data_IF_466057161540
#
_entry.id   IF_466057161540
#
_cell.length_a   1.000
_cell.length_b   1.000
_cell.length_c   1.000
_cell.angle_alpha   90.00
_cell.angle_beta   90.00
_cell.angle_gamma   90.00
#
_symmetry.space_group_name_H-M   'P 1'
#
loop_
_entity.id
_entity.type
_entity.pdbx_description
1 polymer ?
#
# COMPACT_ATOMS: atom_id res chain seq x y z
N UNK A 1 28.10 -17.51 -5.15
CA UNK A 1 27.90 -17.05 -3.82
C UNK A 1 27.52 -17.99 -3.02
N UNK A 2 28.22 -18.08 -1.83
CA UNK A 2 27.97 -19.44 -0.53
C UNK A 2 26.89 -18.18 -0.36
N UNK A 3 25.54 -19.23 0.03
CA UNK A 3 24.43 -19.06 0.67
C UNK A 3 24.73 -18.83 2.07
N UNK A 4 24.14 -18.05 3.26
CA UNK A 4 24.59 -17.94 4.63
C UNK A 4 23.66 -19.12 5.32
N UNK A 5 23.96 -19.31 6.61
CA UNK A 5 22.89 -20.49 7.27
C UNK A 5 21.53 -20.50 7.21
N UNK A 6 21.05 -19.05 7.34
CA UNK A 6 20.36 -18.58 7.32
C UNK A 6 19.11 -18.60 5.72
N UNK A 7 20.00 -17.68 4.72
CA UNK A 7 19.37 -18.23 4.25
C UNK A 7 19.02 -19.70 3.16
N UNK A 8 20.11 -20.47 3.76
CA UNK A 8 19.85 -22.20 3.35
C UNK A 8 18.40 -22.52 4.01
N UNK A 9 18.92 -22.10 5.23
CA UNK A 9 17.28 -22.76 5.65
C UNK A 9 15.76 -22.02 5.46
N UNK A 10 16.17 -20.79 5.09
CA UNK A 10 14.75 -20.03 4.47
C UNK A 10 14.31 -20.11 2.57
N UNK A 11 15.69 -20.80 2.35
CA UNK A 11 15.41 -21.58 0.45
C UNK A 11 14.71 -22.99 0.78
N UNK A 12 14.95 -24.11 2.15
CA UNK A 12 15.19 -25.22 2.12
C UNK A 12 13.15 -25.13 2.89
N UNK A 13 12.44 -23.82 3.21
CA UNK A 13 11.18 -23.74 3.56
C UNK A 13 10.06 -23.89 2.74
N UNK A 14 10.49 -23.44 0.97
CA UNK A 14 9.76 -23.55 0.34
C UNK A 14 10.21 -24.38 -0.69
N UNK A 15 9.23 -25.01 -1.07
CA UNK A 15 9.80 -25.38 -2.75
C UNK A 15 9.45 -24.67 -3.82
N UNK A 16 10.38 -24.73 -4.89
CA UNK A 16 10.75 -23.64 -5.82
C UNK A 16 9.27 -24.28 -7.36
N UNK A 17 8.61 -22.95 -7.28
CA UNK A 17 7.20 -23.09 -8.17
C UNK A 17 6.30 -23.70 -7.61
N UNK A 18 6.30 -24.32 -6.61
CA UNK A 18 4.95 -24.66 -5.49
C UNK A 18 4.28 -23.48 -5.54
N UNK A 19 2.50 -23.79 -5.90
CA UNK A 19 1.51 -22.43 -5.47
C UNK A 19 1.33 -23.60 -3.79
N UNK A 20 1.13 -22.53 -2.85
CA UNK A 20 0.66 -23.00 -1.50
C UNK A 20 -1.18 -22.66 -1.17
N UNK A 21 -1.85 -23.13 -0.68
CA UNK A 21 -3.06 -22.27 -0.51
C UNK A 21 -2.46 -21.27 0.36
N UNK A 22 -3.59 -20.66 1.04
CA UNK A 22 -3.41 -19.30 1.62
C UNK A 22 -2.87 -19.56 3.16
N UNK A 23 -3.82 -20.43 3.42
CA UNK A 23 -3.72 -20.93 4.93
C UNK A 23 -2.18 -21.65 5.47
N UNK A 24 -1.91 -22.54 4.68
CA UNK A 24 -0.37 -22.84 4.48
C UNK A 24 0.59 -21.56 4.53
N UNK A 25 0.54 -21.00 3.63
CA UNK A 25 1.28 -19.60 2.79
C UNK A 25 1.68 -18.97 4.44
N UNK A 26 0.39 -17.92 4.36
CA UNK A 26 0.64 -17.46 5.91
C UNK A 26 1.28 -18.17 7.12
N UNK A 27 1.04 -19.28 7.27
CA UNK A 27 1.89 -20.67 8.58
C UNK A 27 3.76 -20.25 8.27
N UNK A 28 4.06 -20.91 6.79
CA UNK A 28 5.13 -20.89 6.26
C UNK A 28 5.96 -19.05 6.62
N UNK A 29 5.41 -18.27 6.62
CA UNK A 29 5.70 -16.54 6.44
C UNK A 29 5.66 -16.99 7.88
N UNK A 30 5.13 -17.22 8.79
CA UNK A 30 4.78 -16.46 10.28
C UNK A 30 6.22 -17.31 10.63
N UNK A 31 6.19 -18.75 10.30
CA UNK A 31 7.43 -19.70 11.09
C UNK A 31 8.84 -19.19 10.59
N UNK A 32 8.81 -18.15 9.50
CA UNK A 32 9.99 -17.71 8.62
C UNK A 32 10.31 -16.60 9.33
N UNK A 33 9.71 -15.64 10.06
CA UNK A 33 10.03 -14.47 10.66
C UNK A 33 10.22 -14.03 11.64
N UNK A 34 11.80 -14.75 11.73
CA UNK A 34 12.51 -14.95 12.77
C UNK A 34 13.65 -13.49 12.86
N UNK A 35 13.39 -12.24 13.03
CA UNK A 35 14.21 -11.26 12.81
C UNK A 35 13.53 -11.12 14.08
N UNK A 36 14.51 -10.16 15.11
CA UNK A 36 14.10 -9.29 16.17
C UNK A 36 14.07 -7.99 16.11
N UNK A 37 12.72 -8.10 15.16
CA UNK A 37 11.60 -6.76 15.26
C UNK A 37 10.52 -7.35 14.27
N UNK A 38 9.63 -7.16 14.61
CA UNK A 38 8.15 -6.99 14.03
C UNK A 38 8.40 -7.37 12.09
N UNK A 39 8.20 -7.80 11.32
CA UNK A 39 8.50 -8.05 9.86
C UNK A 39 7.07 -7.23 9.69
N UNK A 40 7.20 -6.55 8.36
CA UNK A 40 5.86 -6.72 7.86
C UNK A 40 5.87 -8.02 6.59
N UNK A 41 4.21 -8.04 6.22
CA UNK A 41 3.90 -9.01 5.06
C UNK A 41 3.35 -8.46 4.03
N UNK A 42 4.43 -8.73 3.18
CA UNK A 42 4.17 -8.25 2.16
C UNK A 42 3.64 -9.05 0.60
N UNK A 43 2.65 -8.72 -0.24
CA UNK A 43 2.02 -8.86 -1.08
C UNK A 43 2.74 -8.49 -2.58
N UNK A 44 3.32 -9.56 -3.75
CA UNK A 44 3.51 -9.06 -4.92
C UNK A 44 2.56 -9.61 -5.66
N UNK A 45 1.68 -8.92 -6.77
CA UNK A 45 1.02 -9.23 -7.27
C UNK A 45 1.29 -9.04 -8.96
N UNK A 46 1.96 -10.01 -9.41
CA UNK A 46 2.11 -10.30 -11.17
C UNK A 46 0.45 -9.78 -11.86
N UNK A 47 0.43 -8.79 -12.53
CA UNK A 47 -0.76 -8.21 -13.21
C UNK A 47 -0.37 -9.02 -14.91
N UNK A 48 -1.17 -9.53 -15.88
CA UNK A 48 -1.42 -9.06 -17.43
C UNK A 48 -1.73 -7.78 -17.92
N UNK A 49 -1.00 -6.66 -17.27
CA UNK A 49 -0.84 -5.64 -18.03
C UNK A 49 -0.03 -5.07 -18.37
N UNK A 50 0.46 -4.39 -19.65
CA UNK A 50 1.19 -3.60 -20.13
C UNK A 50 1.51 -2.58 -19.82
N UNK A 51 2.71 -2.73 -18.83
CA UNK A 51 2.79 -1.11 -17.64
C UNK A 51 3.25 -0.47 -18.34
N UNK A 52 3.44 -0.51 -19.73
CA UNK A 52 4.20 0.27 -21.04
C UNK A 52 3.56 1.50 -21.00
N UNK A 53 2.05 1.11 -21.11
CA UNK A 53 1.25 1.75 -21.86
C UNK A 53 0.14 2.31 -20.63
N UNK A 54 0.05 3.42 -21.21
CA UNK A 54 -0.73 4.46 -19.80
C UNK A 54 -2.13 4.46 -19.70
N UNK A 55 -3.12 3.59 -20.54
CA UNK A 55 -4.27 3.48 -20.43
C UNK A 55 -4.19 1.85 -19.82
N UNK A 56 -3.50 0.97 -19.33
CA UNK A 56 -3.38 0.02 -18.98
C UNK A 56 -2.54 0.06 -17.25
N UNK A 57 -1.79 1.57 -17.08
CA UNK A 57 -1.20 1.37 -15.86
C UNK A 57 -2.48 1.42 -14.45
N UNK A 58 -2.49 0.58 -13.47
CA UNK A 58 -3.56 0.37 -12.47
C UNK A 58 -2.77 1.43 -11.11
N UNK A 59 -3.45 2.12 -10.94
CA UNK A 59 -3.53 3.19 -9.54
C UNK A 59 -4.57 2.83 -9.16
N UNK A 60 -4.53 2.90 -7.31
CA UNK A 60 -5.41 2.98 -6.79
C UNK A 60 -5.24 3.01 -5.23
N UNK A 61 -5.90 2.41 -4.69
CA UNK A 61 -6.22 2.47 -3.05
C UNK A 61 -7.16 1.91 -2.42
N UNK A 62 -6.53 0.77 -1.69
CA UNK A 62 -7.58 -0.11 -0.50
C UNK A 62 -7.29 0.73 0.26
N UNK A 63 -8.71 0.64 1.58
CA UNK A 63 -8.82 0.23 2.98
C UNK A 63 -8.20 -1.18 3.27
N UNK A 64 -7.75 -1.50 3.86
CA UNK A 64 -7.65 -2.77 4.63
C UNK A 64 -8.44 -3.22 5.59
N UNK A 65 -9.40 -3.78 5.88
CA UNK A 65 -9.96 -3.85 7.10
C UNK A 65 -9.75 -3.94 8.63
N UNK A 66 -7.96 -4.71 8.58
CA UNK A 66 -7.52 -4.57 9.80
C UNK A 66 -6.65 -3.70 10.09
N UNK A 67 -6.61 -2.53 9.14
CA UNK A 67 -5.54 -2.00 9.03
C UNK A 67 -3.96 -2.73 8.59
N UNK A 68 -2.89 -1.61 8.11
CA UNK A 68 -1.39 -2.21 8.20
C UNK A 68 -0.94 -2.20 9.72
N UNK A 69 -1.30 -1.99 10.57
CA UNK A 69 -0.73 -1.86 11.79
C UNK A 69 0.52 -1.25 12.09
N UNK A 70 0.38 -0.06 11.17
CA UNK A 70 1.71 0.91 11.23
C UNK A 70 1.19 2.51 11.33
N UNK A 71 1.35 3.39 12.69
CA UNK A 71 0.90 4.74 12.98
C UNK A 71 1.57 5.56 11.77
N UNK A 72 0.77 6.04 11.04
CA UNK A 72 0.47 6.63 9.87
C UNK A 72 0.83 8.48 10.31
N UNK A 73 1.67 8.90 10.21
CA UNK A 73 1.83 10.65 10.55
C UNK A 73 1.00 11.55 9.06
N UNK A 74 -0.22 11.80 9.01
CA UNK A 74 -1.15 12.40 8.07
C UNK A 74 -0.96 13.95 8.50
N UNK A 75 -0.22 14.64 7.11
CA UNK A 75 -0.64 16.21 6.96
C UNK A 75 -2.00 16.62 5.77
N UNK A 76 -2.34 17.43 5.81
CA UNK A 76 -3.82 17.78 5.22
C UNK A 76 -3.25 19.41 5.08
N UNK A 77 -3.51 19.54 3.38
CA UNK A 77 -3.58 20.77 2.72
C UNK A 77 -4.69 21.11 2.92
N UNK A 78 -5.29 21.97 3.57
CA UNK A 78 -6.69 23.00 3.29
C UNK A 78 -7.03 24.09 3.75
N UNK A 79 -7.99 24.86 2.80
CA UNK A 79 -7.78 26.46 2.70
C UNK A 79 -8.08 26.19 4.81
N UNK A 80 -8.02 27.51 5.45
CA UNK A 80 -8.52 27.84 6.94
C UNK A 80 -10.40 28.20 7.15
N UNK A 81 -10.80 27.54 7.56
CA UNK A 81 -12.04 27.16 7.97
C UNK A 81 -12.64 25.69 8.75
N UNK A 82 -14.19 25.66 8.65
CA UNK A 82 -14.55 24.24 8.83
C UNK A 82 -13.86 22.84 8.72
N UNK A 83 -13.44 22.72 7.53
CA UNK A 83 -12.73 21.64 7.00
C UNK A 83 -11.41 21.97 7.38
N UNK A 84 -10.70 22.40 8.18
CA UNK A 84 -9.29 22.26 8.84
C UNK A 84 -9.64 21.77 9.75
N UNK A 85 -10.91 22.62 10.62
CA UNK A 85 -11.36 21.88 11.90
C UNK A 85 -11.55 20.28 12.27
N UNK A 86 -12.35 20.07 11.01
CA UNK A 86 -12.91 18.66 11.25
C UNK A 86 -11.62 17.76 11.04
N UNK A 87 -10.57 18.41 9.48
CA UNK A 87 -9.50 16.96 9.59
C UNK A 87 -8.52 17.16 10.51
N UNK A 88 -8.51 17.73 11.50
CA UNK A 88 -8.31 18.03 13.08
C UNK A 88 -8.52 16.83 13.94
N UNK A 89 -9.70 17.08 13.94
CA UNK A 89 -10.96 16.45 14.68
C UNK A 89 -10.67 14.92 14.05
N UNK A 90 -10.43 14.47 12.93
CA UNK A 90 -10.03 13.19 12.64
C UNK A 90 -8.91 12.55 12.88
N UNK A 91 -7.89 13.62 13.37
CA UNK A 91 -6.78 13.45 13.91
C UNK A 91 -5.60 13.06 12.93
N UNK A 92 -5.66 14.76 12.10
CA UNK A 92 -4.74 15.01 11.27
C UNK A 92 -3.37 15.35 12.26
N UNK A 93 -2.29 14.74 11.79
CA UNK A 93 -1.22 15.57 12.78
C UNK A 93 -0.39 16.78 12.48
N UNK A 94 -1.05 17.34 11.09
CA UNK A 94 -0.77 18.79 10.87
C UNK A 94 -1.63 18.96 9.80
N UNK A 95 -2.41 20.41 10.06
CA UNK A 95 -2.96 20.83 9.18
C UNK A 95 -2.37 22.36 9.03
N UNK A 96 -2.74 22.86 7.32
CA UNK A 96 -2.79 24.08 7.29
C UNK A 96 -2.35 24.27 5.56
N UNK A 97 -1.79 25.35 5.45
CA UNK A 97 -2.40 25.80 3.73
C UNK A 97 -0.78 25.97 2.95
N UNK A 98 -0.38 27.40 3.09
CA UNK A 98 0.64 27.99 2.92
C UNK A 98 2.14 28.09 4.40
N UNK A 99 2.04 27.92 5.07
CA UNK A 99 2.40 27.68 6.52
C UNK A 99 3.22 26.63 6.40
N UNK A 100 2.61 25.60 6.57
CA UNK A 100 3.06 23.92 6.24
C UNK A 100 3.61 23.90 4.68
N UNK A 101 3.48 24.69 3.78
CA UNK A 101 4.37 24.17 2.47
C UNK A 101 5.62 24.73 2.71
N UNK A 102 5.50 25.91 3.73
CA UNK A 102 7.11 26.60 3.86
C UNK A 102 7.72 25.62 5.15
N UNK A 103 7.29 25.12 5.39
CA UNK A 103 7.53 24.01 6.25
C UNK A 103 8.43 22.97 5.77
N UNK A 104 7.42 22.51 5.07
CA UNK A 104 7.73 21.23 4.51
C UNK A 104 9.38 21.58 3.47
N UNK A 105 8.91 22.83 2.78
CA UNK A 105 10.16 23.19 2.12
C UNK A 105 10.96 23.83 3.23
N UNK A 106 11.37 23.90 4.31
CA UNK A 106 12.34 24.24 5.34
C UNK A 106 13.02 22.73 5.61
N UNK A 107 12.51 21.58 5.03
CA UNK A 107 12.67 20.29 5.16
C UNK A 107 11.81 19.47 6.57
N UNK A 108 10.89 20.11 6.98
CA UNK A 108 10.14 19.22 7.89
C UNK A 108 8.85 18.46 7.14
N UNK A 109 9.28 17.16 6.58
CA UNK A 109 9.04 16.13 5.91
C UNK A 109 8.89 15.12 6.35
N UNK A 110 8.64 15.14 7.72
CA UNK A 110 8.26 14.11 8.74
C UNK A 110 6.61 13.13 8.63
N UNK A 111 5.94 13.08 7.55
CA UNK A 111 5.14 12.86 7.40
C UNK A 111 5.13 11.57 6.20
N UNK A 112 3.92 10.68 6.17
CA UNK A 112 3.85 9.44 5.83
C UNK A 112 2.81 9.59 4.70
N UNK A 113 1.71 10.39 4.95
CA UNK A 113 0.61 10.62 4.12
C UNK A 113 -0.22 12.07 3.96
N UNK A 114 -0.16 12.32 2.43
CA UNK A 114 -0.53 13.96 2.23
C UNK A 114 -1.63 14.00 1.31
N UNK A 115 -2.82 14.89 2.14
CA UNK A 115 -4.13 14.88 1.81
C UNK A 115 -4.38 16.03 1.32
N UNK A 116 -5.27 16.84 0.13
CA UNK A 116 -4.89 18.12 -0.17
C UNK A 116 -7.18 18.00 -0.61
N UNK A 117 -7.80 19.24 -0.46
CA UNK A 117 -8.54 20.21 -1.20
C UNK A 117 -7.86 20.22 -2.59
N UNK A 118 -8.89 19.75 -3.74
CA UNK A 118 -9.04 20.70 -5.06
C UNK A 118 -8.38 22.24 -4.91
N UNK A 119 -8.62 23.04 -3.95
CA UNK A 119 -8.53 24.52 -4.11
C UNK A 119 -7.09 24.75 -3.54
N UNK A 120 -6.21 23.43 -2.91
CA UNK A 120 -4.90 23.86 -2.17
C UNK A 120 -3.84 22.97 -3.70
N UNK A 121 -4.29 22.39 -4.06
CA UNK A 121 -3.55 22.15 -5.17
C UNK A 121 -2.49 23.11 -5.52
N UNK A 122 -2.81 24.27 -5.96
CA UNK A 122 -2.51 25.26 -6.72
C UNK A 122 -0.83 25.43 -5.44
N UNK A 123 -0.69 25.35 -4.13
CA UNK A 123 0.38 25.43 -2.87
C UNK A 123 1.23 24.01 -2.90
N UNK A 124 0.86 22.78 -3.54
CA UNK A 124 1.00 21.59 -3.01
C UNK A 124 1.86 21.06 -4.56
N UNK A 125 1.34 21.96 -5.73
CA UNK A 125 2.28 21.96 -6.71
C UNK A 125 3.64 22.50 -7.38
N UNK A 126 3.80 23.57 -6.20
CA UNK A 126 4.98 24.33 -6.01
C UNK A 126 5.78 23.22 -4.91
N UNK A 127 5.25 22.17 -4.26
CA UNK A 127 6.33 21.58 -3.53
C UNK A 127 6.40 19.98 -4.35
N UNK A 128 6.03 19.95 -5.70
CA UNK A 128 6.19 19.10 -6.67
C UNK A 128 7.44 18.35 -6.76
N UNK A 129 8.65 19.71 -6.80
CA UNK A 129 10.12 19.01 -6.31
C UNK A 129 10.51 18.08 -5.42
N UNK A 130 9.87 18.31 -4.13
CA UNK A 130 10.27 18.06 -2.98
C UNK A 130 9.58 16.23 -2.89
N UNK A 131 7.93 16.37 -2.90
CA UNK A 131 7.14 15.53 -3.17
C UNK A 131 7.01 14.35 -3.90
N UNK A 132 7.50 14.86 -4.62
CA UNK A 132 7.31 13.68 -6.28
C UNK A 132 8.36 12.58 -5.89
N UNK A 133 9.59 12.89 -5.93
CA UNK A 133 10.71 11.55 -5.50
C UNK A 133 10.46 11.08 -4.44
N UNK A 134 9.30 11.55 -3.63
CA UNK A 134 9.47 10.48 -2.06
C UNK A 134 7.85 9.89 -2.72
N UNK A 135 7.08 9.71 -3.69
CA UNK A 135 5.49 9.54 -3.50
C UNK A 135 4.82 9.95 -2.85
N UNK A 136 5.05 10.98 -1.89
CA UNK A 136 3.98 11.74 -0.96
C UNK A 136 3.24 12.83 -1.72
N UNK A 137 3.41 12.86 -3.45
CA UNK A 137 1.93 14.02 -4.05
C UNK A 137 1.14 13.42 -4.16
N UNK A 138 0.05 14.32 -3.47
CA UNK A 138 -1.40 13.98 -3.66
C UNK A 138 -2.41 13.66 -5.22
N UNK A 139 -2.73 12.57 -5.50
CA UNK A 139 -3.54 12.44 -6.79
C UNK A 139 -5.13 12.11 -6.71
N UNK A 140 -5.67 12.50 -7.11
CA UNK A 140 -7.05 12.48 -6.87
C UNK A 140 -7.59 11.01 -7.03
N UNK A 141 -6.52 9.98 -7.93
CA UNK A 141 -6.86 8.44 -8.60
C UNK A 141 -6.46 7.90 -7.23
N UNK A 142 -6.23 8.22 -6.08
CA UNK A 142 -5.61 7.35 -4.98
C UNK A 142 -6.24 7.81 -3.93
N UNK A 143 -7.31 8.93 -4.09
CA UNK A 143 -8.30 9.29 -3.03
C UNK A 143 -8.04 10.18 -2.03
N UNK A 144 -6.75 10.55 -2.10
CA UNK A 144 -6.02 11.81 -1.40
C UNK A 144 -6.33 13.42 -1.52
N UNK A 145 -6.82 13.37 -2.88
CA UNK A 145 -7.47 14.39 -2.59
C UNK A 145 -8.96 14.64 -3.35
N UNK A 146 -9.41 15.14 -2.19
CA UNK A 146 -11.43 15.09 -2.10
C UNK A 146 -11.59 16.32 -1.57
N UNK A 147 -13.21 16.67 -1.68
CA UNK A 147 -13.73 17.72 -0.84
C UNK A 147 -14.09 17.28 0.48
N UNK A 148 -13.70 16.61 1.02
CA UNK A 148 -13.94 15.91 2.03
C UNK A 148 -12.93 15.19 3.27
N UNK A 149 -11.85 16.13 3.49
CA UNK A 149 -10.84 15.93 4.26
C UNK A 149 -10.64 15.06 5.34
N UNK A 150 -12.02 15.38 5.89
CA UNK A 150 -12.05 14.12 7.41
C UNK A 150 -12.33 13.21 6.73
N UNK A 151 -12.65 12.58 6.18
CA UNK A 151 -13.23 11.04 5.63
C UNK A 151 -11.69 10.49 5.33
N UNK A 152 -11.28 11.34 4.34
CA UNK A 152 -9.61 11.51 3.71
C UNK A 152 -8.14 10.81 5.27
N UNK A 153 -8.71 11.54 5.79
CA UNK A 153 -7.74 11.55 7.25
C UNK A 153 -7.98 10.12 7.99
N UNK A 154 -9.11 9.58 8.12
CA UNK A 154 -9.94 8.65 8.82
C UNK A 154 -9.36 7.27 7.45
N UNK A 155 -9.71 7.34 6.88
CA UNK A 155 -9.27 6.16 5.48
C UNK A 155 -7.86 6.34 5.58
N UNK A 156 -6.83 7.22 6.04
CA UNK A 156 -5.35 7.12 5.44
C UNK A 156 -4.92 6.70 6.91
N UNK A 157 -5.42 6.81 8.23
CA UNK A 157 -5.26 6.41 9.56
C UNK A 157 -5.53 4.71 9.88
N UNK A 158 -6.75 4.42 9.32
CA UNK A 158 -6.73 2.88 9.10
C UNK A 158 -6.45 1.82 8.70
N UNK A 159 -5.29 2.88 7.52
CA UNK A 159 -4.43 1.69 7.50
C UNK A 159 -4.49 1.77 5.16
N UNK A 160 -5.06 2.39 4.71
CA UNK A 160 -5.24 2.77 3.26
C UNK A 160 -3.81 2.53 3.00
N UNK A 161 -3.88 1.19 1.75
CA UNK A 161 -2.83 1.13 0.94
C UNK A 161 -3.14 1.78 -0.56
N UNK A 162 -1.56 2.26 -0.76
CA UNK A 162 -1.41 3.07 -2.18
C UNK A 162 -1.10 1.99 -2.85
N UNK A 163 -1.50 1.35 -4.06
CA UNK A 163 -0.70 0.49 -4.99
C UNK A 163 -0.68 1.37 -6.61
N UNK A 164 0.46 0.96 -7.32
CA UNK A 164 0.72 1.54 -8.54
C UNK A 164 1.53 0.12 -8.93
N UNK A 165 1.26 0.11 -10.39
CA UNK A 165 2.19 -0.85 -11.26
C UNK A 165 3.26 -0.19 -11.32
N UNK A 166 4.21 -1.53 -11.36
CA UNK A 166 5.87 -1.05 -11.58
C UNK A 166 5.87 -0.80 -13.01
N UNK A 167 7.18 -0.55 -13.81
CA UNK A 167 7.02 -0.99 -15.13
C UNK A 167 7.28 -2.27 -15.64
N UNK A 168 7.35 -3.21 -14.91
CA UNK A 168 7.33 -4.91 -15.06
C UNK A 168 5.54 -5.20 -15.00
N UNK A 169 4.87 -4.61 -14.47
CA UNK A 169 3.34 -4.63 -14.81
C UNK A 169 3.16 -5.44 -13.05
N UNK A 170 3.58 -5.29 -11.93
CA UNK A 170 3.74 -5.91 -10.91
C UNK A 170 3.11 -4.82 -9.41
N UNK A 171 2.29 -5.29 -9.08
CA UNK A 171 1.99 -4.26 -8.09
C UNK A 171 2.60 -4.99 -6.09
N UNK A 172 3.45 -3.88 -5.45
CA UNK A 172 3.75 -4.17 -4.29
C UNK A 172 3.28 -3.36 -3.40
N UNK A 173 2.40 -4.51 -2.31
CA UNK A 173 1.45 -3.58 -1.15
C UNK A 173 1.76 -4.39 0.45
N UNK A 174 1.79 -3.64 1.44
CA UNK A 174 1.78 -4.36 2.32
C UNK A 174 0.48 -4.63 2.87
N UNK A 175 -0.02 -5.65 3.39
CA UNK A 175 -1.14 -6.66 3.64
C UNK A 175 -1.20 -6.10 5.62
N UNK A 176 -0.09 -6.16 6.56
CA UNK A 176 0.29 -5.98 7.56
C UNK A 176 1.05 -6.15 7.86
N UNK A 177 1.51 -6.96 9.50
CA UNK A 177 2.65 -7.21 10.28
C UNK A 177 1.99 -8.41 10.71
N UNK A 178 3.68 -9.18 10.64
CA UNK A 178 3.53 -10.76 10.89
C UNK A 178 2.77 -11.06 11.91
N UNK A 179 2.91 -10.21 13.66
CA UNK A 179 1.84 -10.26 14.64
C UNK A 179 1.17 -10.18 14.73
N UNK A 180 -0.09 -10.08 13.37
CA UNK A 180 -1.30 -10.30 13.12
C UNK A 180 -1.97 -11.38 13.02
N UNK A 181 -3.33 -12.30 13.31
CA UNK A 181 -3.66 -13.29 13.04
C UNK A 181 -3.87 -13.82 11.74
N UNK A 182 -3.23 -14.78 11.14
CA UNK A 182 -3.73 -15.44 10.01
C UNK A 182 -4.73 -15.06 9.71
N UNK A 183 -6.41 -15.18 10.00
CA UNK A 183 -7.20 -14.10 9.48
C UNK A 183 -7.32 -13.35 8.93
N UNK A 184 -6.91 -12.09 9.64
CA UNK A 184 -6.92 -10.83 9.41
C UNK A 184 -5.93 -10.15 8.30
N UNK A 185 -5.17 -11.29 8.07
CA UNK A 185 -4.00 -10.85 7.39
C UNK A 185 -4.38 -11.84 5.62
N UNK A 186 -5.31 -12.97 5.72
CA UNK A 186 -6.80 -13.45 4.71
C UNK A 186 -7.15 -12.36 4.82
N UNK A 187 -8.24 -12.19 4.93
CA UNK A 187 -9.29 -10.68 4.92
C UNK A 187 -8.84 -9.73 4.26
N UNK A 188 -7.19 -8.79 4.49
CA UNK A 188 -6.89 -7.74 3.66
C UNK A 188 -6.03 -8.10 2.83
N UNK A 189 -5.73 -9.69 2.57
CA UNK A 189 -5.29 -10.02 0.88
C UNK A 189 -6.80 -10.17 0.16
N UNK A 190 -7.77 -10.62 0.49
CA UNK A 190 -8.67 -11.25 -0.17
C UNK A 190 -9.43 -9.51 -0.42
N UNK A 191 -9.37 -8.42 0.58
CA UNK A 191 -9.95 -7.25 0.49
C UNK A 191 -9.32 -6.29 -0.81
N UNK A 192 -7.85 -6.31 -0.69
CA UNK A 192 -6.82 -5.87 -1.65
C UNK A 192 -7.08 -7.00 -3.37
N UNK A 193 -7.45 -8.04 -3.06
CA UNK A 193 -7.50 -8.74 -4.45
C UNK A 193 -8.85 -8.29 -5.39
N UNK A 194 -10.05 -8.18 -4.13
CA UNK A 194 -11.43 -7.44 -5.12
C UNK A 194 -11.31 -6.48 -5.50
N UNK A 195 -10.96 -5.09 -5.14
CA UNK A 195 -10.37 -4.19 -5.48
C UNK A 195 -9.76 -4.50 -6.75
N UNK A 196 -8.51 -4.62 -6.43
CA UNK A 196 -7.47 -4.98 -7.87
C UNK A 196 -8.42 -5.58 -9.08
N UNK A 197 -9.51 -6.86 -8.53
CA UNK A 197 -10.50 -6.97 -10.13
C UNK A 197 -11.17 -5.71 -10.47
N UNK A 198 -11.89 -5.60 -9.75
CA UNK A 198 -12.58 -3.95 -9.61
C UNK A 198 -11.78 -2.95 -10.44
N UNK A 199 -10.77 -2.26 -10.29
CA UNK A 199 -9.69 -1.80 -10.95
C UNK A 199 -9.23 -2.13 -12.12
N UNK A 200 -9.80 -3.18 -12.45
CA UNK A 200 -9.35 -4.03 -13.72
C UNK A 200 -9.41 -3.07 -14.96
N UNK A 201 -8.01 -2.72 -15.87
CA UNK A 201 -8.63 -1.81 -17.31
C UNK A 201 -9.54 -2.75 -18.12
N UNK A 202 -10.29 -1.86 -18.94
CA UNK A 202 -10.73 -2.77 -19.87
C UNK A 202 -10.07 -2.85 -21.32
N UNK A 203 -8.69 -2.29 -21.21
CA UNK A 203 -7.52 -2.99 -22.45
C UNK A 203 -6.48 -3.83 -22.49
N UNK A 204 -7.27 -4.46 -20.67
CA UNK A 204 -6.29 -5.61 -20.24
C UNK A 204 -6.68 -6.69 -20.78
N UNK A 205 -6.14 -7.56 -21.53
CA UNK A 205 -6.58 -8.77 -22.51
C UNK A 205 -6.01 -9.69 -21.78
N UNK A 206 -6.98 -11.15 -21.60
CA UNK A 206 -6.38 -12.22 -20.69
C UNK A 206 -6.62 -12.58 -19.47
N UNK A 207 -5.71 -13.04 -18.86
CA UNK A 207 -5.60 -13.63 -17.19
C UNK A 207 -5.12 -11.99 -16.84
N UNK A 208 -6.34 -11.37 -16.20
CA UNK A 208 -5.74 -10.25 -14.84
C UNK A 208 -4.70 -10.77 -14.08
N UNK A 209 -5.02 -11.72 -13.27
CA UNK A 209 -3.70 -12.12 -11.88
C UNK A 209 -3.14 -13.43 -12.89
N UNK A 210 -2.08 -12.78 -12.81
CA UNK A 210 -0.92 -14.13 -13.36
C UNK A 210 -0.32 -14.56 -11.84
N UNK A 211 0.22 -13.96 -11.05
CA UNK A 211 0.58 -14.71 -9.89
C UNK A 211 0.78 -13.74 -8.85
N UNK A 212 0.44 -14.29 -7.69
CA UNK A 212 0.19 -13.52 -6.16
C UNK A 212 1.63 -14.41 -5.63
N UNK A 213 2.21 -13.37 -5.53
CA UNK A 213 3.42 -13.74 -3.79
C UNK A 213 3.41 -13.46 -2.59
N UNK A 214 3.53 -13.86 -1.68
CA UNK A 214 3.40 -13.40 0.05
C UNK A 214 5.11 -13.76 0.03
N UNK A 215 5.47 -12.57 0.68
CA UNK A 215 6.65 -12.13 1.47
C UNK A 215 6.61 -11.55 2.84
N UNK A 216 7.37 -12.23 3.91
CA UNK A 216 7.83 -11.11 4.87
C UNK A 216 8.86 -10.46 4.55
N UNK A 217 9.65 -9.56 5.03
CA UNK A 217 10.44 -8.43 4.70
C UNK A 217 11.99 -9.23 4.55
N UNK A 218 12.23 -10.16 5.86
CA UNK A 218 13.67 -10.81 5.70
C UNK A 218 13.32 -12.28 5.52
N UNK A 219 11.79 -12.85 4.80
CA UNK A 219 11.84 -14.31 4.95
C UNK A 219 11.53 -15.25 3.44
N UNK A 220 11.40 -16.25 3.62
CA UNK A 220 10.60 -16.50 1.70
C UNK A 220 9.77 -15.83 0.96
N UNK A 221 9.42 -15.60 -0.49
CA UNK A 221 8.38 -15.50 -1.12
C UNK A 221 7.86 -16.85 -1.29
N UNK A 222 6.58 -16.80 -0.86
CA UNK A 222 5.71 -18.23 -1.01
C UNK A 222 4.62 -17.52 -2.10
N UNK A 223 4.47 -18.50 -3.18
CA UNK A 223 3.68 -18.51 -4.00
C UNK A 223 1.79 -18.61 -3.61
N UNK A 224 1.20 -17.66 -3.81
CA UNK A 224 0.07 -18.72 -3.12
C UNK A 224 -0.75 -19.15 -4.05
N UNK A 225 -1.59 -20.26 -4.00
CA UNK A 225 -2.75 -20.76 -5.05
C UNK A 225 -3.92 -19.59 -5.51
N UNK A 226 -4.37 -19.16 -6.54
CA UNK A 226 -4.96 -18.53 -6.77
C UNK A 226 -6.50 -19.33 -6.31
N UNK A 227 -6.53 -20.45 -6.69
CA UNK A 227 -7.91 -21.41 -6.17
C UNK A 227 -8.15 -21.15 -4.93
N UNK A 228 -7.31 -21.31 -4.06
CA UNK A 228 -7.79 -21.06 -2.17
C UNK A 228 -8.07 -19.72 -2.00
N UNK A 229 -8.14 -18.61 -3.01
CA UNK A 229 -8.50 -17.42 -2.65
C UNK A 229 -10.02 -17.17 -3.43
N UNK A 230 -10.91 -17.12 -2.22
CA UNK A 230 -12.64 -16.89 -2.33
C UNK A 230 -12.81 -15.47 -3.02
N UNK A 231 -12.18 -15.45 -4.29
CA UNK A 231 -12.59 -13.87 -4.74
C UNK A 231 -14.14 -14.24 -5.50
N UNK A 232 -15.26 -14.73 -4.86
CA UNK A 232 -16.06 -14.07 -5.49
C UNK A 232 -17.01 -12.90 -5.52
#
# INVERSE_FOLDING_TARGET
MALTKRQKAIAAAVEPGKAYPIDEALKIIKDNSKAKFVEAVDVAVRLGVDARKSDQQVRGSTVLPAGTGKSVRVAVFVPAGAKADEALAAGADAVGMDDLAERMQGGELNYDVVIATPDAMRVVGKLGTVLGPRGLMPNPKVGTVSANPAEAVKNAKSGQVRYRTDKAGIIHCTIGKADFDAEKLKENLTALLLDLIKAKPSSAKGTYLQKVSLSSTMGPGVTVDQSSLNLK
#
